data_IF_919015011658
#
_entry.id   IF_919015011658
#
_cell.length_a   1.000
_cell.length_b   1.000
_cell.length_c   1.000
_cell.angle_alpha   90.00
_cell.angle_beta   90.00
_cell.angle_gamma   90.00
#
_symmetry.space_group_name_H-M   'P 1'
#
loop_
_entity.id
_entity.type
_entity.pdbx_description
1 polymer ?
#
# COMPACT_ATOMS: atom_id res chain seq x y z
N UNK A 1 -11.57 3.36 -28.94
CA UNK A 1 -10.75 3.38 -27.81
C UNK A 1 -10.95 4.37 -26.92
N UNK A 2 -10.65 4.37 -25.27
CA UNK A 2 -10.92 5.77 -24.68
C UNK A 2 -9.41 6.41 -25.08
N UNK A 3 -9.41 7.72 -25.08
CA UNK A 3 -8.46 8.66 -24.93
C UNK A 3 -7.59 8.45 -23.28
N UNK A 4 -6.41 7.93 -24.09
CA UNK A 4 -5.50 8.11 -22.33
C UNK A 4 -5.33 8.96 -22.27
N UNK A 5 -5.21 10.20 -22.08
CA UNK A 5 -5.06 11.63 -21.88
C UNK A 5 -5.64 11.87 -20.61
N UNK A 6 -6.68 11.57 -20.06
CA UNK A 6 -6.91 12.14 -18.73
C UNK A 6 -6.70 11.32 -17.75
N UNK A 7 -6.48 10.14 -17.77
CA UNK A 7 -5.80 8.84 -16.84
C UNK A 7 -3.95 9.49 -16.94
N UNK A 8 -3.47 9.51 -17.68
CA UNK A 8 -1.94 10.21 -17.86
C UNK A 8 -1.69 11.39 -17.01
N UNK A 9 -2.75 12.28 -17.12
CA UNK A 9 -2.18 13.60 -16.51
C UNK A 9 -2.97 13.47 -14.70
N UNK A 10 -4.06 12.33 -14.44
CA UNK A 10 -4.40 12.35 -13.18
C UNK A 10 -3.04 11.51 -12.31
N UNK A 11 -2.57 10.32 -13.14
CA UNK A 11 -1.45 9.67 -12.96
C UNK A 11 -0.26 10.54 -12.46
N UNK A 12 0.12 11.70 -13.36
CA UNK A 12 1.22 12.42 -12.92
C UNK A 12 0.51 13.62 -11.67
N UNK A 13 -0.47 13.75 -11.86
CA UNK A 13 -0.75 14.64 -10.41
C UNK A 13 -0.96 13.44 -9.11
N UNK A 14 -1.29 12.44 -9.07
CA UNK A 14 -0.67 11.70 -8.14
C UNK A 14 0.24 11.51 -7.63
N UNK A 15 1.44 11.35 -9.00
CA UNK A 15 2.80 11.07 -8.31
C UNK A 15 3.11 12.18 -7.88
N UNK A 16 2.60 13.53 -8.48
CA UNK A 16 3.75 14.83 -8.19
C UNK A 16 2.69 14.59 -6.40
N UNK A 17 1.51 14.39 -5.85
CA UNK A 17 1.04 14.22 -4.45
C UNK A 17 2.10 13.38 -3.76
N UNK A 18 2.45 12.57 -3.80
CA UNK A 18 3.54 11.50 -2.88
C UNK A 18 4.86 12.31 -2.62
N UNK A 19 5.04 12.53 -4.65
CA UNK A 19 6.51 13.54 -4.42
C UNK A 19 6.85 14.36 -3.26
N UNK A 20 5.46 15.45 -3.42
CA UNK A 20 5.63 16.58 -1.87
C UNK A 20 5.41 15.71 -1.25
N UNK A 21 4.92 14.62 -0.36
CA UNK A 21 4.99 14.07 0.82
C UNK A 21 6.67 13.83 1.13
N UNK A 22 7.10 13.11 0.52
CA UNK A 22 8.37 12.85 0.56
C UNK A 22 9.55 13.40 0.36
N UNK A 23 9.84 14.33 -0.57
CA UNK A 23 10.50 15.62 -0.41
C UNK A 23 11.18 16.47 0.27
N UNK A 24 10.59 16.66 1.55
CA UNK A 24 11.14 17.35 2.55
C UNK A 24 11.47 16.20 3.54
N UNK A 25 11.48 15.35 3.59
CA UNK A 25 11.27 13.64 4.55
C UNK A 25 13.11 13.85 4.93
N UNK A 26 13.79 14.32 6.23
CA UNK A 26 14.68 13.99 6.43
C UNK A 26 14.94 12.12 6.32
N UNK A 27 16.68 11.90 6.03
CA UNK A 27 16.90 10.28 6.14
C UNK A 27 16.36 9.30 7.12
N UNK A 28 15.86 9.56 7.93
CA UNK A 28 15.57 8.68 8.80
C UNK A 28 13.89 8.56 8.74
N UNK A 29 13.18 9.06 8.31
CA UNK A 29 12.19 9.69 8.14
C UNK A 29 11.79 8.29 6.78
N UNK A 30 12.89 8.36 5.79
CA UNK A 30 12.73 7.36 4.73
C UNK A 30 12.94 5.67 5.47
N UNK A 31 13.54 5.70 6.48
CA UNK A 31 13.92 4.61 7.19
C UNK A 31 12.26 4.06 7.83
N UNK A 32 11.36 5.17 8.17
CA UNK A 32 10.08 4.30 9.17
C UNK A 32 9.69 3.29 8.32
N UNK A 33 9.05 2.01 9.18
CA UNK A 33 8.23 0.99 8.40
C UNK A 33 7.13 1.57 8.38
N UNK A 34 6.43 1.04 6.87
CA UNK A 34 4.88 1.07 6.98
C UNK A 34 4.62 0.08 7.06
N UNK A 35 3.04 -0.09 6.85
CA UNK A 35 2.47 -1.12 7.28
C UNK A 35 2.19 -1.84 6.33
N UNK A 36 3.19 -2.31 5.22
CA UNK A 36 3.24 -3.05 4.47
C UNK A 36 4.76 -3.70 5.11
N UNK A 37 4.45 -5.07 5.71
CA UNK A 37 5.38 -5.74 6.67
C UNK A 37 6.57 -6.09 5.30
N UNK A 38 7.99 -5.71 6.51
CA UNK A 38 9.31 -5.58 5.79
C UNK A 38 9.94 -4.16 5.25
N UNK A 39 8.56 -3.29 4.65
CA UNK A 39 9.04 -2.01 3.60
C UNK A 39 8.66 -1.00 4.37
N UNK A 40 10.14 -0.20 4.13
CA UNK A 40 10.03 1.14 4.30
C UNK A 40 9.53 2.07 4.04
N UNK A 41 9.56 3.28 4.05
CA UNK A 41 9.33 4.68 2.66
C UNK A 41 10.07 4.23 1.92
N UNK A 42 11.29 4.23 2.23
CA UNK A 42 12.75 3.91 0.92
C UNK A 42 12.20 2.87 -0.07
N UNK A 43 11.87 2.16 0.54
CA UNK A 43 11.22 0.47 -0.47
C UNK A 43 9.77 0.81 -1.07
N UNK A 44 8.73 1.89 -0.70
CA UNK A 44 7.37 2.13 -1.10
C UNK A 44 8.16 3.10 -2.60
N UNK A 45 8.67 3.92 -2.59
CA UNK A 45 9.61 4.87 -3.13
C UNK A 45 10.38 3.51 -4.77
N UNK A 46 11.08 2.80 -3.90
CA UNK A 46 12.07 1.85 -4.80
C UNK A 46 11.31 1.34 -5.82
N UNK A 47 9.98 0.32 -5.12
CA UNK A 47 9.54 -0.74 -5.78
C UNK A 47 8.47 0.40 -6.88
N UNK A 48 7.83 1.58 -6.36
CA UNK A 48 7.62 2.41 -7.87
C UNK A 48 8.52 3.16 -8.73
N UNK A 49 9.71 2.99 -8.34
CA UNK A 49 10.58 3.24 -9.44
C UNK A 49 10.78 2.38 -10.09
N UNK A 50 11.15 1.40 -9.56
CA UNK A 50 11.34 -0.15 -10.38
C UNK A 50 10.17 -0.40 -10.97
N UNK A 51 9.08 -0.71 -10.47
CA UNK A 51 7.76 -0.90 -11.73
C UNK A 51 7.72 0.05 -12.59
N UNK A 52 7.55 1.72 -12.59
CA UNK A 52 7.69 2.55 -13.50
C UNK A 52 9.12 2.57 -14.53
N UNK A 53 9.96 1.67 -13.98
CA UNK A 53 11.57 1.38 -15.18
C UNK A 53 10.60 0.39 -15.95
N UNK A 54 9.79 -0.76 -14.91
CA UNK A 54 9.46 -1.64 -15.90
C UNK A 54 8.43 -1.52 -16.96
N UNK A 55 7.49 -0.67 -16.37
CA UNK A 55 6.32 -0.49 -17.61
C UNK A 55 7.08 0.62 -18.77
N UNK A 56 8.43 1.42 -18.37
CA UNK A 56 8.71 2.12 -19.55
C UNK A 56 9.51 1.50 -20.63
N UNK A 57 9.90 0.23 -20.22
CA UNK A 57 10.09 -0.75 -21.32
C UNK A 57 9.53 -1.56 -21.49
N UNK A 58 8.18 -2.37 -21.14
CA UNK A 58 7.39 -2.51 -22.03
C UNK A 58 6.87 -1.51 -23.15
N UNK A 59 7.08 -0.35 -22.67
CA UNK A 59 6.13 0.72 -23.93
C UNK A 59 7.21 0.84 -24.67
N UNK A 60 8.61 0.79 -24.75
CA UNK A 60 9.48 1.68 -25.05
C UNK A 60 10.96 0.00 -26.16
N UNK A 61 10.68 -0.63 -25.07
CA UNK A 61 11.99 -1.92 -25.63
C UNK A 61 11.12 -3.48 -25.12
N UNK A 62 10.10 -3.72 -25.90
CA UNK A 62 9.65 -4.77 -25.57
C UNK A 62 11.01 -6.61 -25.49
N UNK A 63 12.29 -6.10 -25.91
CA UNK A 63 13.26 -7.12 -25.78
C UNK A 63 13.99 -6.64 -24.72
N UNK A 64 13.98 -5.97 -24.17
CA UNK A 64 14.50 -5.55 -22.31
C UNK A 64 13.35 -5.64 -21.65
N UNK A 65 12.34 -5.52 -21.61
CA UNK A 65 10.71 -5.75 -20.63
C UNK A 65 10.87 -7.61 -20.86
N UNK A 66 11.03 -8.12 -21.98
CA UNK A 66 10.99 -9.74 -22.18
C UNK A 66 12.46 -10.39 -21.04
N UNK A 67 13.59 -9.93 -21.25
CA UNK A 67 14.99 -10.47 -20.28
C UNK A 67 14.77 -9.73 -19.01
N UNK A 68 13.94 -8.85 -18.55
CA UNK A 68 13.23 -8.28 -17.03
C UNK A 68 12.14 -9.83 -16.74
N UNK A 69 11.36 -10.15 -17.62
CA UNK A 69 10.44 -10.67 -17.43
C UNK A 69 11.13 -12.15 -17.11
N UNK A 70 12.11 -12.71 -18.12
CA UNK A 70 12.87 -14.13 -17.39
C UNK A 70 13.97 -14.25 -16.58
N UNK A 71 14.60 -12.80 -15.88
CA UNK A 71 14.85 -12.76 -14.55
C UNK A 71 13.99 -12.69 -13.61
N UNK A 72 12.64 -12.29 -13.46
CA UNK A 72 11.45 -12.45 -12.61
C UNK A 72 11.41 -14.01 -12.84
N UNK A 73 11.13 -14.95 -13.48
CA UNK A 73 10.83 -16.06 -13.41
C UNK A 73 11.74 -17.41 -13.25
N UNK A 74 13.09 -16.66 -13.14
CA UNK A 74 14.12 -17.46 -12.01
C UNK A 74 14.45 -17.44 -10.58
N UNK A 75 13.48 -16.35 -10.10
CA UNK A 75 13.32 -15.89 -8.55
C UNK A 75 12.04 -15.46 -8.31
N UNK A 76 11.24 -16.15 -8.08
CA UNK A 76 9.19 -15.71 -8.84
C UNK A 76 9.30 -15.36 -7.26
N UNK A 77 9.86 -16.01 -6.08
CA UNK A 77 9.29 -15.24 -4.79
C UNK A 77 9.82 -14.15 -4.40
N UNK A 78 10.61 -13.72 -4.84
CA UNK A 78 11.89 -12.40 -4.50
C UNK A 78 11.92 -11.52 -5.92
N UNK A 79 11.25 -11.44 -6.84
CA UNK A 79 11.77 -10.69 -7.67
C UNK A 79 10.88 -9.08 -7.31
N UNK A 80 9.97 -9.30 -6.93
CA UNK A 80 9.11 -7.95 -6.51
C UNK A 80 9.99 -7.23 -5.58
N UNK A 81 10.53 -8.03 -4.06
CA UNK A 81 10.89 -7.38 -3.20
C UNK A 81 12.35 -7.36 -3.85
N UNK A 82 13.08 -8.07 -4.49
CA UNK A 82 14.19 -8.12 -4.56
C UNK A 82 14.61 -6.40 -5.32
N UNK A 83 13.41 -6.28 -6.35
CA UNK A 83 13.81 -4.99 -7.23
C UNK A 83 13.73 -3.93 -6.40
N UNK A 84 12.81 -3.80 -4.90
CA UNK A 84 12.28 -2.71 -4.23
C UNK A 84 13.12 -2.44 -3.39
N UNK A 85 13.71 -3.51 -2.86
CA UNK A 85 14.88 -3.57 -1.91
C UNK A 85 16.43 -3.24 -2.59
N UNK A 86 16.61 -3.32 -3.90
CA UNK A 86 17.63 -2.68 -4.82
C UNK A 86 17.68 -1.33 -4.87
N UNK A 87 16.11 -0.79 -5.00
CA UNK A 87 16.06 0.42 -5.14
C UNK A 87 16.09 1.46 -3.72
N UNK A 88 15.67 0.71 -2.91
CA UNK A 88 15.44 0.85 -1.06
C UNK A 88 17.19 1.60 -0.68
N UNK A 89 17.91 0.86 -1.49
CA UNK A 89 19.82 0.82 -1.05
C UNK A 89 20.41 2.10 -1.68
N UNK A 90 19.62 3.22 -2.52
CA UNK A 90 19.99 4.38 -2.90
C UNK A 90 19.66 5.56 -1.49
N UNK A 91 20.19 6.53 -1.69
CA UNK A 91 20.09 7.35 -0.85
C UNK A 91 18.33 8.21 -1.19
N UNK A 92 17.93 8.71 -0.34
CA UNK A 92 16.68 9.32 -0.42
C UNK A 92 17.20 10.31 -1.76
N UNK A 93 17.75 10.92 -1.78
CA UNK A 93 17.96 12.07 -2.91
C UNK A 93 18.28 11.45 -4.20
N UNK A 94 18.65 10.38 -4.67
CA UNK A 94 19.33 9.51 -5.39
C UNK A 94 17.87 8.36 -5.90
N UNK A 95 17.20 8.26 -4.97
CA UNK A 95 15.77 7.60 -5.01
C UNK A 95 14.74 8.14 -5.47
N UNK A 96 14.47 9.40 -5.27
CA UNK A 96 13.62 10.41 -5.66
C UNK A 96 13.81 10.73 -6.83
N UNK A 97 15.17 11.06 -7.23
CA UNK A 97 15.72 11.80 -8.39
C UNK A 97 15.61 10.58 -9.70
N UNK A 98 15.63 9.43 -9.37
CA UNK A 98 15.27 8.16 -10.14
C UNK A 98 14.00 7.86 -10.70
N UNK A 99 12.88 7.75 -9.29
CA UNK A 99 11.93 7.70 -9.68
C UNK A 99 10.81 8.87 -10.37
N UNK A 100 11.53 10.30 -10.36
CA UNK A 100 10.93 11.51 -10.76
C UNK A 100 11.35 11.38 -12.64
N UNK A 101 12.51 10.66 -13.15
CA UNK A 101 13.30 11.14 -14.49
C UNK A 101 12.46 9.63 -14.90
N UNK A 102 12.75 8.24 -13.91
CA UNK A 102 11.68 7.12 -14.59
C UNK A 102 9.78 7.38 -14.78
N UNK A 103 9.80 8.47 -14.07
CA UNK A 103 8.01 8.48 -14.10
C UNK A 103 7.93 9.44 -15.39
N UNK A 104 8.77 10.32 -15.67
CA UNK A 104 8.59 11.51 -16.53
C UNK A 104 9.19 10.88 -18.07
N UNK A 105 9.46 9.95 -18.34
CA UNK A 105 10.29 8.88 -19.31
C UNK A 105 8.75 8.23 -19.87
N UNK A 106 8.17 7.74 -18.57
CA UNK A 106 7.10 6.74 -18.86
C UNK A 106 5.88 7.84 -19.08
N UNK A 107 5.35 9.15 -18.97
CA UNK A 107 4.49 9.66 -18.88
C UNK A 107 4.58 10.02 -20.67
N UNK A 108 5.85 10.69 -21.19
CA UNK A 108 6.06 11.07 -22.19
C UNK A 108 6.04 9.71 -23.46
N UNK A 109 6.59 8.44 -23.02
CA UNK A 109 5.85 7.34 -24.04
C UNK A 109 5.22 7.24 -23.71
N UNK A 110 4.14 7.12 -22.74
CA UNK A 110 2.56 6.36 -23.21
C UNK A 110 1.85 7.41 -24.05
N UNK A 111 2.47 8.96 -23.70
CA UNK A 111 1.53 10.18 -24.86
C UNK A 111 1.86 9.44 -26.20
N UNK A 112 3.29 9.49 -26.53
CA UNK A 112 3.61 9.50 -27.92
C UNK A 112 3.35 7.77 -28.47
N UNK A 113 2.43 6.78 -27.57
CA UNK A 113 2.35 5.49 -28.01
C UNK A 113 1.22 5.39 -29.03
N UNK A 114 1.49 5.03 -30.07
CA UNK A 114 0.44 4.39 -31.43
C UNK A 114 -0.87 4.09 -30.89
N UNK A 115 -1.80 4.77 -31.49
CA UNK A 115 -2.96 5.02 -30.96
C UNK A 115 -3.94 3.36 -31.05
N UNK A 116 -4.15 2.66 -29.80
CA UNK A 116 -4.01 1.33 -30.16
C UNK A 116 -3.10 0.17 -29.97
N UNK A 117 -2.19 0.74 -29.78
CA UNK A 117 -1.22 0.03 -29.55
C UNK A 117 -0.76 -1.02 -28.41
N UNK A 118 -0.97 -2.41 -28.03
CA UNK A 118 -1.00 -3.23 -26.77
C UNK A 118 0.83 -3.37 -26.53
N UNK A 119 0.75 -3.22 -25.37
CA UNK A 119 2.44 -3.41 -24.81
C UNK A 119 2.04 -4.76 -23.93
N UNK A 120 3.30 -5.81 -23.99
CA UNK A 120 3.74 -6.87 -23.11
C UNK A 120 3.72 -6.63 -21.61
N UNK A 121 2.97 -7.26 -20.72
CA UNK A 121 3.13 -7.40 -19.23
C UNK A 121 3.05 -8.24 -18.59
N UNK A 122 3.19 -8.45 -17.48
CA UNK A 122 3.25 -9.72 -16.51
C UNK A 122 2.08 -10.60 -17.13
N UNK A 123 0.95 -9.66 -16.89
CA UNK A 123 -0.30 -10.22 -17.60
C UNK A 123 -0.73 -10.16 -18.79
N UNK A 124 -2.23 -10.32 -19.03
CA UNK A 124 -2.45 -9.59 -20.50
C UNK A 124 -1.67 -8.44 -20.98
N UNK A 125 -1.99 -8.65 -22.23
CA UNK A 125 -1.22 -7.28 -23.14
C UNK A 125 -2.09 -6.15 -22.40
N UNK A 126 -1.31 -4.87 -22.15
CA UNK A 126 -2.05 -3.24 -21.73
C UNK A 126 -2.24 -2.68 -23.02
N UNK A 127 -2.82 -2.12 -22.92
CA UNK A 127 -3.03 -0.58 -23.96
C UNK A 127 -2.84 0.45 -23.11
N UNK A 128 -2.27 1.89 -23.23
CA UNK A 128 -1.58 2.66 -22.98
C UNK A 128 -2.56 3.45 -21.94
N UNK A 129 -3.73 3.48 -21.80
CA UNK A 129 -4.49 3.98 -20.72
C UNK A 129 -4.69 2.70 -19.29
N UNK A 130 -4.65 1.41 -19.78
CA UNK A 130 -4.65 0.50 -18.76
C UNK A 130 -3.44 0.66 -18.17
N UNK A 131 -2.12 0.67 -18.93
CA UNK A 131 -0.71 0.63 -18.05
C UNK A 131 -0.70 2.07 -17.02
N UNK A 132 -1.40 3.28 -17.88
CA UNK A 132 -1.23 4.56 -16.86
C UNK A 132 -2.51 4.19 -15.83
N UNK A 133 -3.85 3.73 -15.96
CA UNK A 133 -4.40 3.63 -14.94
C UNK A 133 -3.73 2.09 -13.47
N UNK A 134 -3.36 1.44 -14.33
CA UNK A 134 -2.43 0.51 -13.48
C UNK A 134 -1.94 1.35 -12.44
N UNK A 135 -0.68 2.04 -12.91
CA UNK A 135 0.83 2.58 -12.46
C UNK A 135 -0.18 3.86 -11.43
N UNK A 136 -1.33 4.39 -11.91
CA UNK A 136 -2.12 5.40 -10.94
C UNK A 136 -2.43 4.71 -9.60
N UNK A 137 -2.88 3.65 -9.38
CA UNK A 137 -3.06 2.44 -8.61
C UNK A 137 -2.22 1.90 -7.94
N UNK A 138 -0.93 1.51 -8.42
CA UNK A 138 -0.10 1.54 -7.45
C UNK A 138 0.40 2.84 -6.79
N UNK A 139 0.58 4.02 -7.37
CA UNK A 139 1.14 4.94 -6.99
C UNK A 139 0.22 5.48 -5.64
N UNK A 140 -0.83 5.47 -5.81
CA UNK A 140 -1.89 5.61 -4.95
C UNK A 140 -2.02 4.95 -3.91
N UNK A 141 -1.92 3.56 -3.93
CA UNK A 141 -2.05 2.60 -2.69
C UNK A 141 -0.60 2.31 -2.15
N UNK A 142 0.80 2.28 -3.00
CA UNK A 142 1.91 2.82 -2.31
C UNK A 142 2.17 4.12 -1.13
N UNK A 143 1.46 5.31 -1.91
CA UNK A 143 1.17 6.46 -1.55
C UNK A 143 0.10 6.45 -0.20
N UNK A 144 -0.44 5.69 0.46
CA UNK A 144 -1.29 5.39 0.98
C UNK A 144 -0.36 4.76 2.30
N UNK A 145 0.49 3.81 2.17
CA UNK A 145 1.25 3.11 2.86
C UNK A 145 2.66 4.20 3.57
N UNK A 146 2.80 5.09 2.62
CA UNK A 146 3.77 6.50 3.15
C UNK A 146 3.02 7.29 4.29
N UNK A 147 1.72 7.66 3.88
CA UNK A 147 0.99 8.41 4.31
C UNK A 147 0.55 7.90 5.84
N UNK A 148 0.30 6.71 6.25
CA UNK A 148 -0.12 5.66 7.23
C UNK A 148 1.54 5.80 7.90
N UNK A 149 2.19 5.80 7.36
CA UNK A 149 3.70 5.69 8.24
C UNK A 149 4.03 6.57 8.34
N UNK A 150 3.92 7.78 7.84
CA UNK A 150 3.96 9.36 8.55
C UNK A 150 2.81 9.80 9.71
N UNK A 151 1.63 9.11 9.11
CA UNK A 151 1.20 9.73 10.23
C UNK A 151 0.09 11.04 9.82
N UNK A 152 -0.16 10.92 8.26
CA UNK A 152 -0.56 11.99 7.89
C UNK A 152 -2.04 11.27 6.98
N UNK A 153 -3.29 12.36 6.90
CA UNK A 153 -4.21 11.73 5.82
C UNK A 153 -3.88 12.59 4.38
N UNK A 154 -4.29 11.79 3.83
CA UNK A 154 -4.05 12.22 1.98
C UNK A 154 -5.77 12.31 1.72
N UNK A 155 -5.92 13.73 1.35
CA UNK A 155 -7.38 13.81 0.79
C UNK A 155 -7.74 13.10 -0.30
N UNK A 156 -9.01 12.50 -0.03
CA UNK A 156 -9.48 11.28 -1.16
C UNK A 156 -9.80 12.71 -2.62
N UNK A 157 -9.37 12.39 -3.81
CA UNK A 157 -9.68 13.15 -4.58
C UNK A 157 -10.33 12.07 -5.64
N UNK A 158 -10.94 12.89 -7.15
CA UNK A 158 -11.84 12.20 -8.23
C UNK A 158 -10.73 10.84 -8.46
N UNK A 159 -9.48 11.26 -8.65
CA UNK A 159 -8.43 10.26 -9.36
C UNK A 159 -8.56 8.74 -8.78
N UNK A 160 -9.53 8.34 -7.48
CA UNK A 160 -9.93 6.91 -6.68
C UNK A 160 -10.83 6.90 -7.78
N UNK A 161 -11.48 7.15 -8.53
CA UNK A 161 -12.52 6.32 -9.72
C UNK A 161 -11.60 5.54 -10.70
N UNK A 162 -10.68 5.83 -10.89
CA UNK A 162 -9.57 4.93 -11.74
C UNK A 162 -9.47 3.99 -10.80
N UNK A 163 -9.14 3.83 -9.32
CA UNK A 163 -8.86 2.66 -8.57
C UNK A 163 -10.13 2.05 -8.18
N UNK A 164 -11.40 2.57 -8.01
CA UNK A 164 -12.89 2.07 -8.09
C UNK A 164 -13.18 1.42 -9.42
N UNK A 165 -12.94 1.83 -10.16
CA UNK A 165 -13.33 1.17 -11.38
C UNK A 165 -12.01 -0.06 -12.05
N UNK A 166 -10.91 0.19 -11.77
CA UNK A 166 -9.62 -1.54 -11.72
C UNK A 166 -10.45 -2.45 -10.71
N UNK A 167 -10.67 -1.97 -9.68
CA UNK A 167 -11.62 -2.66 -7.91
C UNK A 167 -12.74 -3.84 -8.90
N UNK A 168 -13.62 -2.91 -9.44
CA UNK A 168 -14.64 -3.54 -10.23
C UNK A 168 -14.19 -4.72 -11.15
N UNK A 169 -13.74 -4.29 -11.76
CA UNK A 169 -12.76 -4.86 -13.29
C UNK A 169 -12.80 -6.61 -13.04
N UNK A 170 -11.56 -6.39 -11.92
CA UNK A 170 -11.29 -7.15 -11.34
C UNK A 170 -11.76 -8.98 -10.52
N UNK A 171 -13.45 -8.06 -10.49
CA UNK A 171 -13.74 -8.81 -9.87
C UNK A 171 -13.20 -10.58 -10.08
N UNK A 172 -13.27 -10.80 -10.99
CA UNK A 172 -13.16 -12.44 -11.49
C UNK A 172 -12.09 -13.10 -11.41
N UNK A 173 -11.42 -12.17 -11.71
CA UNK A 173 -10.08 -12.03 -11.90
C UNK A 173 -9.37 -12.71 -9.79
N UNK A 174 -9.82 -11.76 -9.09
CA UNK A 174 -9.95 -11.84 -7.63
C UNK A 174 -10.54 -13.13 -7.66
N UNK A 175 -12.04 -13.47 -7.58
CA UNK A 175 -11.44 -15.15 -7.51
C UNK A 175 -11.09 -16.40 -7.95
N UNK A 176 -10.49 -15.74 -9.26
CA UNK A 176 -9.71 -16.65 -9.85
C UNK A 176 -8.41 -17.17 -9.21
N UNK A 177 -7.65 -16.03 -8.81
CA UNK A 177 -6.57 -16.18 -7.54
C UNK A 177 -6.46 -16.82 -6.42
N UNK A 178 -7.60 -16.61 -5.98
CA UNK A 178 -8.08 -17.33 -4.66
C UNK A 178 -8.72 -18.49 -4.55
N UNK A 179 -8.70 -19.41 -6.12
CA UNK A 179 -8.80 -20.51 -5.69
C UNK A 179 -10.59 -20.97 -5.74
N UNK A 180 -11.07 -19.81 -7.05
CA UNK A 180 -12.89 -20.18 -6.01
C UNK A 180 -13.25 -19.52 -8.20
N UNK A 181 -14.85 -19.63 -7.87
CA UNK A 181 -15.42 -19.92 -9.01
C UNK A 181 -16.36 -18.16 -9.11
N UNK A 182 -16.24 -17.28 -9.75
CA UNK A 182 -16.71 -16.44 -9.70
C UNK A 182 -18.08 -16.71 -9.97
N UNK A 183 -19.07 -15.77 -9.27
CA UNK A 183 -20.92 -15.41 -9.53
C UNK A 183 -21.38 -15.36 -11.05
N UNK A 184 -22.33 -16.02 -11.73
CA UNK A 184 -22.28 -15.70 -12.98
C UNK A 184 -23.37 -14.39 -13.07
N UNK A 185 -24.07 -14.11 -12.45
CA UNK A 185 -24.79 -12.85 -12.23
C UNK A 185 -23.79 -11.43 -11.86
N UNK A 186 -23.74 -10.83 -12.38
CA UNK A 186 -23.25 -9.06 -11.83
C UNK A 186 -23.92 -9.17 -10.88
N UNK A 187 -23.20 -7.98 -9.55
CA UNK A 187 -23.59 -7.32 -8.87
C UNK A 187 -23.55 -5.96 -8.83
N UNK A 188 -24.36 -5.05 -8.73
CA UNK A 188 -24.21 -3.11 -8.30
C UNK A 188 -23.46 -3.06 -7.58
N UNK A 189 -22.67 -2.12 -7.74
CA UNK A 189 -21.45 -1.39 -7.24
C UNK A 189 -21.91 0.04 -6.84
N UNK A 190 -22.20 0.51 -5.76
CA UNK A 190 -22.53 2.16 -5.99
C UNK A 190 -21.68 2.73 -4.96
N UNK A 191 -20.74 3.75 -5.37
CA UNK A 191 -19.46 4.69 -4.51
C UNK A 191 -19.92 6.09 -4.20
N UNK A 192 -19.89 6.50 -3.46
CA UNK A 192 -20.08 7.75 -3.08
C UNK A 192 -18.45 8.55 -2.94
N UNK A 193 -18.45 8.94 -4.09
CA UNK A 193 -17.32 9.68 -4.96
C UNK A 193 -16.68 11.10 -3.77
N UNK A 194 -15.70 11.39 -3.78
CA UNK A 194 -15.46 12.68 -2.82
C UNK A 194 -15.94 13.97 -2.90
N UNK A 195 -16.34 13.94 -4.00
CA UNK A 195 -17.15 15.22 -4.12
C UNK A 195 -18.89 14.82 -3.48
N UNK A 196 -19.06 14.07 -3.59
CA UNK A 196 -20.53 13.62 -2.86
C UNK A 196 -21.32 12.45 -4.32
N UNK A 197 -20.72 12.89 -5.49
CA UNK A 197 -21.09 12.30 -6.40
C UNK A 197 -21.29 11.07 -6.49
N UNK A 198 -23.02 9.78 -7.15
CA UNK A 198 -22.60 8.62 -7.17
C UNK A 198 -21.67 7.86 -8.40
N UNK A 199 -21.24 6.89 -8.19
CA UNK A 199 -20.13 6.25 -9.21
C UNK A 199 -20.95 4.74 -8.64
N UNK A 200 -21.48 4.50 -10.06
CA UNK A 200 -22.40 3.20 -10.26
C UNK A 200 -21.51 2.41 -11.25
N UNK A 201 -21.48 1.04 -10.44
CA UNK A 201 -20.94 0.11 -11.94
C UNK A 201 -21.98 -1.17 -11.61
N UNK A 202 -22.27 -1.96 -13.03
CA UNK A 202 -23.26 -3.05 -13.31
C UNK A 202 -24.53 -2.74 -13.40
N UNK A 203 -25.49 -3.73 -13.96
CA UNK A 203 -27.04 -3.22 -13.94
C UNK A 203 -27.18 -2.74 -12.75
N UNK A 204 -28.37 -1.76 -13.25
CA UNK A 204 -29.50 -0.97 -12.12
C UNK A 204 -30.21 -2.04 -11.02
N UNK A 205 -30.73 -3.38 -11.68
CA UNK A 205 -31.47 -4.07 -11.79
C UNK A 205 -30.77 -5.74 -11.07
N UNK A 206 -29.52 -5.39 -10.94
CA UNK A 206 -28.82 -6.51 -10.59
C UNK A 206 -28.93 -6.99 -9.03
N UNK A 207 -29.03 -8.35 -8.60
CA UNK A 207 -29.89 -8.48 -7.18
C UNK A 207 -29.81 -8.80 -6.09
N UNK A 208 -27.89 -8.54 -6.33
CA UNK A 208 -27.27 -8.14 -5.20
C UNK A 208 -26.02 -6.65 -5.28
N UNK A 209 -26.00 -5.75 -4.61
CA UNK A 209 -25.31 -4.49 -4.46
C UNK A 209 -24.16 -4.34 -3.22
N UNK A 210 -23.11 -3.92 -3.39
CA UNK A 210 -21.99 -3.03 -2.60
C UNK A 210 -22.45 -1.74 -2.73
N UNK A 211 -22.56 -1.27 -1.28
CA UNK A 211 -22.65 0.52 -0.96
C UNK A 211 -21.27 1.20 -0.19
N UNK A 212 -21.16 1.88 -0.47
CA UNK A 212 -20.38 3.22 0.73
C UNK A 212 -19.67 3.95 0.13
N UNK A 213 -18.14 4.13 0.69
CA UNK A 213 -17.74 5.64 0.55
C UNK A 213 -16.45 4.71 -0.72
N UNK A 214 -16.39 5.73 -1.94
CA UNK A 214 -15.37 5.73 -2.68
C UNK A 214 -13.61 5.35 -2.03
N UNK A 215 -13.32 5.99 -1.49
CA UNK A 215 -11.89 5.50 -0.30
C UNK A 215 -11.65 4.65 0.31
N UNK A 216 -12.87 3.95 0.83
CA UNK A 216 -13.13 2.98 1.60
C UNK A 216 -12.95 1.74 0.94
N UNK A 217 -13.57 1.66 -0.43
CA UNK A 217 -13.80 0.65 -1.80
C UNK A 217 -12.08 0.48 -2.15
N UNK A 218 -11.52 1.59 -2.68
CA UNK A 218 -10.17 1.73 -2.88
C UNK A 218 -9.20 1.14 -1.64
N UNK A 219 -9.32 1.66 -0.79
CA UNK A 219 -8.51 0.83 0.31
C UNK A 219 -8.74 -0.81 0.35
N UNK A 220 -10.42 -1.24 0.61
CA UNK A 220 -10.02 -2.69 0.44
C UNK A 220 -9.50 -3.16 -0.85
N UNK A 221 -10.02 -2.65 -2.03
CA UNK A 221 -9.31 -3.51 -2.97
C UNK A 221 -7.88 -3.27 -3.35
N UNK A 222 -7.55 -2.83 -2.54
CA UNK A 222 -6.25 -2.35 -2.40
C UNK A 222 -5.12 -3.28 -1.49
N UNK A 223 -5.90 -3.61 -0.37
CA UNK A 223 -5.44 -4.80 0.47
C UNK A 223 -5.04 -3.57 1.57
N UNK A 224 -5.23 -2.41 1.51
CA UNK A 224 -4.85 -1.00 2.61
C UNK A 224 -5.28 -1.06 3.96
N UNK A 225 -6.43 -1.72 3.93
CA UNK A 225 -7.39 -1.40 4.92
C UNK A 225 -8.07 -3.06 5.17
N UNK A 226 -8.42 -3.39 6.36
CA UNK A 226 -9.49 -4.64 6.48
C UNK A 226 -11.36 -4.28 6.12
N UNK A 227 -11.54 -5.07 5.93
CA UNK A 227 -13.09 -4.79 5.46
C UNK A 227 -13.97 -4.40 6.89
N UNK A 228 -13.67 -4.86 8.20
CA UNK A 228 -14.62 -4.30 8.68
C UNK A 228 -14.36 -2.55 9.70
N UNK A 229 -12.85 -2.28 8.96
CA UNK A 229 -12.79 -1.15 9.51
C UNK A 229 -13.42 -0.08 8.16
N UNK A 230 -14.23 -0.42 7.58
CA UNK A 230 -14.49 0.03 6.23
C UNK A 230 -16.63 0.08 6.54
N UNK A 231 -16.46 1.46 5.80
CA UNK A 231 -18.19 1.52 5.63
C UNK A 231 -18.69 1.54 4.63
N UNK A 232 -18.33 -0.10 3.95
CA UNK A 232 -18.67 -0.80 3.28
C UNK A 232 -19.90 -1.46 3.48
N UNK A 233 -21.04 -1.74 2.71
CA UNK A 233 -21.95 -2.43 2.92
C UNK A 233 -22.64 -3.42 1.51
N UNK A 234 -22.69 -4.46 1.88
CA UNK A 234 -23.09 -5.42 1.24
C UNK A 234 -24.68 -5.87 1.45
N UNK A 235 -25.67 -6.17 0.39
CA UNK A 235 -26.61 -7.07 -0.24
C UNK A 235 -26.52 -7.43 -0.56
N UNK A 236 -26.98 -9.13 -0.47
CA UNK A 236 -26.59 -10.36 -1.01
C UNK A 236 -25.29 -11.15 -0.34
N UNK A 237 -25.35 -12.23 -0.34
CA UNK A 237 -24.39 -13.31 -0.46
C UNK A 237 -22.93 -13.40 -1.20
N UNK A 238 -22.95 -13.06 -2.69
CA UNK A 238 -22.25 -13.46 -3.39
C UNK A 238 -21.46 -11.80 -3.51
N UNK A 239 -22.07 -10.91 -3.14
CA UNK A 239 -21.61 -9.48 -3.13
C UNK A 239 -20.80 -9.14 -1.67
N UNK A 240 -21.32 -9.72 -0.55
CA UNK A 240 -20.72 -9.81 1.01
C UNK A 240 -18.87 -10.73 0.55
N UNK A 241 -19.22 -12.01 0.40
CA UNK A 241 -18.25 -12.58 -0.48
C UNK A 241 -17.01 -11.90 -1.16
N UNK A 242 -17.79 -11.29 -1.95
CA UNK A 242 -16.69 -10.68 -2.93
C UNK A 242 -15.82 -9.35 -2.07
N UNK A 243 -16.49 -8.79 -1.16
CA UNK A 243 -15.16 -8.38 -0.12
C UNK A 243 -14.46 -9.12 0.68
N UNK A 244 -14.41 -9.95 0.67
CA UNK A 244 -13.27 -10.53 1.79
C UNK A 244 -11.95 -10.89 0.39
N UNK A 245 -12.24 -11.15 -0.19
CA UNK A 245 -10.87 -11.19 -1.59
C UNK A 245 -11.15 -10.47 -2.93
N UNK A 246 -11.60 -9.08 -2.60
CA UNK A 246 -11.30 -7.92 -3.50
C UNK A 246 -10.48 -7.81 -3.81
N UNK A 247 -9.52 -7.82 -5.06
CA UNK A 247 -8.29 -7.34 -4.81
C UNK A 247 -7.78 -6.85 -6.82
N UNK A 248 -7.72 -5.50 -6.40
CA UNK A 248 -7.29 -4.69 -7.92
C UNK A 248 -5.54 -4.85 -8.64
N UNK A 249 -4.87 -5.64 -7.87
CA UNK A 249 -3.51 -5.75 -8.33
C UNK A 249 -2.91 -7.28 -8.96
N UNK A 250 -2.03 -7.44 -9.46
CA UNK A 250 -1.51 -8.55 -10.75
C UNK A 250 -0.68 -8.92 -8.84
N UNK A 251 -0.99 -10.89 -9.31
CA UNK A 251 0.00 -11.44 -7.76
C UNK A 251 -1.06 -12.20 -6.78
N UNK A 252 -0.36 -12.99 -6.31
CA UNK A 252 -1.42 -13.78 -5.26
C UNK A 252 -1.64 -12.58 -4.27
N UNK A 253 -2.91 -13.35 -3.65
CA UNK A 253 -3.63 -12.67 -2.00
C UNK A 253 -2.33 -12.52 -1.31
N UNK A 254 -2.15 -10.84 -1.00
CA UNK A 254 -1.42 -10.39 -0.06
C UNK A 254 -2.34 -11.03 1.25
N UNK A 255 -1.46 -10.40 2.80
CA UNK A 255 -1.84 -11.03 4.13
C UNK A 255 -2.71 -10.09 4.16
N UNK A 256 -3.17 -9.20 3.61
CA UNK A 256 -3.94 -8.16 3.94
C UNK A 256 -3.85 -7.18 5.67
N UNK A 257 -4.26 -6.39 5.99
CA UNK A 257 -4.74 -5.50 6.88
C UNK A 257 -5.38 -6.58 8.26
N UNK A 258 -4.38 -6.18 9.22
CA UNK A 258 -5.41 -6.96 10.60
C UNK A 258 -6.84 -6.13 10.98
N UNK A 259 -7.80 -6.33 11.50
CA UNK A 259 -9.07 -5.77 11.80
C UNK A 259 -8.22 -4.45 13.25
N UNK A 260 -8.94 -3.42 12.81
CA UNK A 260 -8.36 -2.20 13.93
C UNK A 260 -8.73 -3.44 15.35
N UNK A 261 -7.88 -2.81 16.45
CA UNK A 261 -8.41 -3.74 17.39
C UNK A 261 -9.46 -2.43 17.67
N UNK A 262 -10.79 -2.96 18.73
CA UNK A 262 -11.71 -2.32 18.79
C UNK A 262 -11.32 -1.97 20.20
N UNK A 263 -12.03 -0.72 20.18
CA UNK A 263 -11.82 0.02 21.77
C UNK A 263 -11.61 -0.94 23.10
N UNK A 264 -10.77 -0.78 23.88
CA UNK A 264 -10.00 -2.02 24.69
C UNK A 264 -11.04 -1.90 25.82
N UNK A 265 -12.18 -2.62 25.97
CA UNK A 265 -13.51 -2.25 26.95
C UNK A 265 -12.73 -2.26 28.27
N UNK A 266 -12.49 -1.16 28.66
CA UNK A 266 -11.95 -0.87 30.32
C UNK A 266 -12.60 -1.81 31.02
N UNK A 267 -11.81 -2.88 31.60
CA UNK A 267 -12.22 -3.65 32.76
C UNK A 267 -12.53 -2.48 33.72
N UNK A 268 -13.78 -2.30 34.09
CA UNK A 268 -14.79 -2.05 35.58
C UNK A 268 -14.32 -2.95 36.20
N UNK A 269 -13.57 -2.81 36.98
CA UNK A 269 -12.78 -3.41 38.40
C UNK A 269 -14.28 -3.59 39.20
N UNK A 270 -15.47 -4.00 39.06
CA UNK A 270 -16.60 -4.03 40.05
C UNK A 270 -15.98 -4.65 41.20
N UNK A 271 -16.00 -3.66 42.04
CA UNK A 271 -15.53 -3.58 43.52
C UNK A 271 -16.34 -3.83 44.46
N UNK A 272 -16.84 -5.58 44.70
CA UNK A 272 -17.51 -5.85 46.00
C UNK A 272 -17.27 -5.22 47.42
N UNK A 273 -18.07 -4.48 48.46
CA UNK A 273 -17.33 -4.37 49.18
C UNK A 273 -17.10 -5.43 50.30
N UNK A 274 -16.65 -5.14 51.37
CA UNK A 274 -16.30 -6.21 52.45
C UNK A 274 -16.87 -6.09 53.51
N UNK A 275 -17.25 -7.44 54.17
CA UNK A 275 -17.96 -7.53 55.45
C UNK A 275 -16.54 -7.45 56.54
N UNK A 276 -16.83 -6.89 57.48
CA UNK A 276 -15.90 -6.20 58.13
C UNK A 276 -15.39 -7.37 59.19
N UNK A 277 -14.53 -6.86 60.27
CA UNK A 277 -14.66 -7.50 61.81
C UNK A 277 -12.49 -8.12 61.63
N UNK A 278 -11.81 -7.28 62.59
CA UNK A 278 -11.06 -7.82 63.08
C UNK A 278 -9.35 -7.50 63.58
N UNK A 279 -9.51 -6.29 64.57
CA UNK A 279 -8.18 -6.09 64.39
C UNK A 279 -7.95 -6.38 66.24
N UNK A 280 -6.78 -6.09 66.83
CA UNK A 280 -5.07 -5.60 66.47
C UNK A 280 -4.33 -7.02 66.80
N UNK A 281 -3.07 -6.99 67.29
CA UNK A 281 -1.83 -5.42 67.18
C UNK A 281 -0.39 -5.44 66.67
N UNK A 282 0.27 -4.59 65.96
CA UNK A 282 1.33 -3.69 65.96
C UNK A 282 2.74 -4.12 66.45
N UNK A 283 3.32 -3.59 65.32
CA UNK A 283 4.97 -3.27 65.90
C UNK A 283 5.29 -2.81 64.80
N UNK A 284 6.23 -1.50 65.02
CA UNK A 284 6.57 -0.26 64.42
C UNK A 284 7.99 -0.52 63.70
N UNK A 285 8.19 0.73 63.11
CA UNK A 285 9.42 0.85 62.16
C UNK A 285 10.80 1.26 62.73
N UNK A 286 11.86 1.81 61.83
CA UNK A 286 12.08 1.57 60.36
C UNK A 286 13.69 1.72 60.06
N UNK A 287 14.34 1.14 59.46
CA UNK A 287 15.70 1.52 59.07
C UNK A 287 16.37 1.60 57.47
N UNK A 288 16.68 1.93 56.87
CA UNK A 288 17.54 3.27 56.86
C UNK A 288 19.21 2.23 56.13
N UNK A 289 19.41 3.03 55.35
CA UNK A 289 20.56 2.26 54.91
C UNK A 289 21.43 2.76 53.07
N UNK A 290 21.33 3.93 53.00
CA UNK A 290 22.15 3.87 51.14
C UNK A 290 23.80 4.17 51.59
N UNK A 291 25.03 4.43 50.62
CA UNK A 291 25.48 3.49 49.39
C UNK A 291 27.20 3.47 50.17
N UNK A 292 28.26 3.32 49.17
CA UNK A 292 28.22 4.35 48.53
C UNK A 292 28.97 3.71 46.93
N UNK A 293 29.20 4.46 46.29
CA UNK A 293 29.76 4.36 44.85
C UNK A 293 31.50 4.21 44.99
N UNK A 294 32.29 3.44 43.52
CA UNK A 294 33.46 4.13 43.28
C UNK A 294 33.13 3.34 42.17
N UNK A 295 33.79 3.75 40.75
CA UNK A 295 35.13 4.77 40.73
C UNK A 295 35.54 4.02 39.44
N UNK A 296 36.68 4.81 38.45
CA UNK A 296 36.63 4.28 37.09
C UNK A 296 37.99 3.71 36.76
N UNK A 297 38.76 3.32 36.22
CA UNK A 297 39.94 2.94 35.62
C UNK A 297 39.85 2.58 33.35
N UNK A 298 40.26 3.18 32.68
CA UNK A 298 41.61 3.89 32.66
C UNK A 298 42.14 2.25 31.97
N UNK A 299 42.91 2.51 30.92
CA UNK A 299 43.57 3.17 29.96
C UNK A 299 44.38 2.69 28.65
N UNK A 300 44.27 2.77 28.04
CA UNK A 300 45.66 2.51 26.78
C UNK A 300 44.95 2.04 25.30
N UNK A 301 46.09 3.11 24.64
CA UNK A 301 46.20 2.95 22.97
C UNK A 301 47.73 3.58 22.86
N UNK A 302 48.24 3.65 21.39
CA UNK A 302 48.58 2.06 20.47
C UNK A 302 50.28 2.19 21.00
N UNK A 303 50.69 1.92 19.65
CA UNK A 303 51.05 2.29 18.18
C UNK A 303 51.14 0.87 17.36
N UNK A 304 50.62 1.44 16.03
CA UNK A 304 51.32 1.80 14.72
C UNK A 304 52.87 0.96 14.02
N UNK A 305 52.26 0.39 13.06
CA UNK A 305 53.36 0.10 12.14
C UNK A 305 52.76 -0.81 11.42
N UNK A 306 52.53 -0.98 9.93
CA UNK A 306 53.58 -0.32 8.86
C UNK A 306 53.91 -1.61 7.82
N UNK A 307 53.32 -1.61 6.40
CA UNK A 307 53.92 -2.27 5.33
C UNK A 307 53.25 -3.34 5.38
N UNK A 308 52.85 -3.91 3.80
CA UNK A 308 53.19 -3.62 2.62
C UNK A 308 51.51 -4.16 1.62
#
# INVERSE_FOLDING_TARGET
MSDPTPVIDDLREESEELDRLVAGLSPDRWRLATPAAGWTVAHQIGHLAWTDHSALLAVTDADGFRALVERALAAPHRFTDEGAEEYARATPADALARWREGRAALEKALREAPAGARFPWYGPPMSAASMATARLMETWAHGQDVADALGVMRPPSRRLGHVAWLGVRTRDFAYGVHGLTPPAEPFRVELAGPGGELWAYGPEDAAQRVTGPALDFCLLVTQRAHRTNLALTADGPDADRWLDIAQAFAGPPGGGRPPAAGPSGGGRSSAAGPPGGGRPPAAGPPGGGRPPAAGPSGGGRPPEEGAR
#
